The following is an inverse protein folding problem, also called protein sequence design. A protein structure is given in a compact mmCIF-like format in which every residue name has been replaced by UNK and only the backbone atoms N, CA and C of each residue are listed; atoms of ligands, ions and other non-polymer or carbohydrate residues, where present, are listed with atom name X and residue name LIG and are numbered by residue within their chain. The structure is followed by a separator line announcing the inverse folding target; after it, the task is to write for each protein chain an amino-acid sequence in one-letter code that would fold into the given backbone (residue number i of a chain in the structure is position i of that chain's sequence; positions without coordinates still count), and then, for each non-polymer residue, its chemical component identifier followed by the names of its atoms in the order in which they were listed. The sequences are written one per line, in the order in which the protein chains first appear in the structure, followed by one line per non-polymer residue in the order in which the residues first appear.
data_IF_747621414273
#
_entry.id   IF_747621414273
#
_cell.length_a   1.000
_cell.length_b   1.000
_cell.length_c   1.000
_cell.angle_alpha   90.00
_cell.angle_beta   90.00
_cell.angle_gamma   90.00
#
_symmetry.space_group_name_H-M   'P 1'
#
loop_
_entity.id
_entity.type
_entity.pdbx_description
1 polymer ?
#
# COMPACT_ATOMS: atom_id res chain seq x y z
N UNK A 1 -18.92 2.78 16.29
CA UNK A 1 -17.38 1.92 15.48
C UNK A 1 -16.69 2.41 14.51
N UNK A 2 -15.49 2.87 14.76
CA UNK A 2 -15.03 3.47 13.27
C UNK A 2 -14.75 2.70 12.44
N UNK A 3 -15.10 3.56 10.78
CA UNK A 3 -14.65 2.73 9.95
C UNK A 3 -13.45 2.89 9.74
N UNK A 4 -12.69 1.33 9.55
CA UNK A 4 -11.33 1.40 9.44
C UNK A 4 -11.14 1.28 7.98
N UNK A 5 -10.18 2.50 7.72
CA UNK A 5 -9.54 3.04 6.37
C UNK A 5 -8.75 1.66 5.58
N UNK A 6 -8.56 0.63 5.11
CA UNK A 6 -7.96 -0.61 4.91
C UNK A 6 -6.37 -0.11 3.73
N UNK A 7 -6.47 0.83 3.21
CA UNK A 7 -5.01 1.89 2.88
C UNK A 7 -4.03 1.86 4.55
N UNK A 8 -3.37 0.83 4.60
CA UNK A 8 -2.60 0.88 5.48
C UNK A 8 -1.75 1.73 5.72
N UNK A 9 -1.29 2.30 7.12
CA UNK A 9 -0.41 3.37 7.26
C UNK A 9 1.33 3.14 6.84
N UNK A 10 1.40 1.73 6.28
CA UNK A 10 2.53 0.79 5.70
C UNK A 10 2.32 1.46 4.15
N UNK A 11 1.24 1.82 3.58
CA UNK A 11 1.43 2.14 1.89
C UNK A 11 2.29 3.38 2.23
N UNK A 12 0.99 4.09 2.87
CA UNK A 12 1.66 5.83 2.90
C UNK A 12 3.03 5.89 3.29
N UNK A 13 3.87 4.94 4.30
CA UNK A 13 5.47 4.84 4.35
C UNK A 13 6.13 4.43 3.48
N UNK A 14 5.59 3.07 3.04
CA UNK A 14 6.55 3.16 1.63
C UNK A 14 6.59 4.17 0.22
N UNK A 15 5.48 4.52 0.00
CA UNK A 15 5.20 5.93 -0.74
C UNK A 15 6.14 7.34 -0.29
N UNK A 16 6.03 7.21 0.78
CA UNK A 16 6.99 8.32 1.60
C UNK A 16 8.36 8.25 1.23
N UNK A 17 8.76 6.94 1.88
CA UNK A 17 10.00 6.57 1.54
C UNK A 17 10.48 6.63 0.05
N UNK A 18 10.41 5.76 -0.91
CA UNK A 18 10.38 5.87 -2.47
C UNK A 18 10.25 7.69 -2.86
N UNK A 19 9.33 8.05 -2.23
CA UNK A 19 9.09 9.98 -2.62
C UNK A 19 10.15 10.53 -2.07
N UNK A 20 10.27 10.04 -1.10
CA UNK A 20 11.81 11.04 -0.11
C UNK A 20 13.44 10.38 -0.95
N UNK A 21 13.55 9.22 -1.13
CA UNK A 21 14.59 9.04 -2.04
C UNK A 21 14.38 9.99 -3.44
N UNK A 22 13.28 9.81 -4.09
CA UNK A 22 13.42 10.46 -5.22
C UNK A 22 13.90 11.98 -5.47
N UNK A 23 13.84 12.72 -4.12
CA UNK A 23 13.51 13.83 -4.10
C UNK A 23 14.97 14.25 -3.51
N UNK A 24 15.48 13.67 -2.79
CA UNK A 24 16.93 13.63 -1.90
C UNK A 24 18.15 12.66 -2.34
N UNK A 25 17.37 11.75 -3.28
CA UNK A 25 19.02 10.76 -3.37
C UNK A 25 19.27 9.81 -2.02
N UNK A 26 19.01 10.37 -1.14
CA UNK A 26 18.79 9.49 -0.10
C UNK A 26 17.79 8.88 0.62
N UNK A 27 17.96 7.38 1.02
CA UNK A 27 17.67 6.60 1.44
C UNK A 27 16.46 6.44 2.67
N UNK A 28 15.58 6.08 3.01
CA UNK A 28 14.74 7.05 4.45
C UNK A 28 15.72 6.33 5.87
N UNK A 29 15.85 5.25 5.92
CA UNK A 29 16.55 5.28 6.97
C UNK A 29 18.03 6.14 7.18
N UNK A 30 18.64 6.59 6.11
CA UNK A 30 19.76 7.88 5.72
C UNK A 30 18.81 8.88 6.19
N UNK A 31 17.72 9.02 5.68
CA UNK A 31 17.07 10.49 6.19
C UNK A 31 16.81 10.34 7.42
N UNK A 32 16.56 9.63 8.52
CA UNK A 32 16.27 9.50 9.45
C UNK A 32 17.58 9.70 10.73
N UNK A 33 18.65 9.74 10.27
CA UNK A 33 19.78 9.12 10.50
C UNK A 33 20.38 7.85 11.44
N UNK A 34 19.59 7.10 10.41
CA UNK A 34 20.21 5.52 11.08
C UNK A 34 21.17 5.25 10.42
N UNK A 35 21.65 4.65 10.89
CA UNK A 35 23.29 3.85 10.71
C UNK A 35 22.48 2.36 9.14
N UNK A 36 23.39 3.04 7.94
CA UNK A 36 23.16 1.78 6.61
C UNK A 36 24.51 1.15 6.31
N UNK A 37 24.20 0.01 5.50
CA UNK A 37 25.57 -0.53 4.96
C UNK A 37 26.27 -1.10 5.75
N UNK A 38 25.28 -1.64 7.27
CA UNK A 38 26.07 -2.58 8.02
C UNK A 38 25.29 -4.34 7.91
N UNK A 39 26.04 -5.13 8.85
CA UNK A 39 25.16 -6.59 9.15
C UNK A 39 24.16 -5.93 9.91
N UNK A 40 22.99 -6.90 9.55
CA UNK A 40 21.73 -7.03 10.46
C UNK A 40 21.65 -6.93 11.93
N UNK A 41 22.51 -7.33 12.41
CA UNK A 41 22.91 -7.84 13.62
C UNK A 41 23.46 -6.56 14.46
N UNK A 42 23.43 -5.19 13.76
CA UNK A 42 24.40 -4.05 14.72
C UNK A 42 23.32 -3.13 14.37
N UNK A 43 22.14 -3.36 13.26
CA UNK A 43 21.30 -2.62 13.34
C UNK A 43 20.54 -2.35 14.32
N UNK A 44 19.73 -1.12 14.00
CA UNK A 44 19.19 -0.42 15.57
C UNK A 44 17.52 -1.97 16.15
N UNK A 45 17.68 -2.24 17.25
CA UNK A 45 17.53 -2.99 17.37
C UNK A 45 15.39 -2.43 17.85
N UNK A 46 15.03 -1.48 17.63
CA UNK A 46 14.04 -0.92 17.60
C UNK A 46 13.27 -0.89 15.89
N UNK A 47 14.26 -0.63 15.46
CA UNK A 47 14.26 -0.67 13.77
C UNK A 47 14.05 -2.44 13.33
N UNK A 48 14.48 -3.08 13.78
CA UNK A 48 14.25 -5.11 13.98
C UNK A 48 13.39 -5.45 13.89
N UNK A 49 12.96 -5.13 15.29
CA UNK A 49 11.57 -4.71 16.11
C UNK A 49 10.28 -4.68 15.08
N UNK A 50 10.39 -3.30 14.49
CA UNK A 50 9.42 -2.51 13.64
C UNK A 50 9.24 -3.27 12.30
N UNK A 51 10.47 -4.11 11.70
CA UNK A 51 10.64 -4.97 10.39
C UNK A 51 9.98 -6.17 10.75
N UNK A 52 10.09 -6.84 11.72
CA UNK A 52 9.38 -8.23 12.11
C UNK A 52 8.01 -7.87 12.58
N UNK A 53 7.65 -7.04 13.22
CA UNK A 53 6.53 -6.50 14.05
C UNK A 53 5.59 -6.34 12.00
N UNK A 54 6.09 -5.94 11.20
CA UNK A 54 5.56 -5.63 9.96
C UNK A 54 5.14 -6.57 8.99
N UNK A 55 6.60 -7.55 9.15
CA UNK A 55 6.01 -8.81 8.50
C UNK A 55 5.54 -9.92 9.06
N UNK A 56 5.73 -9.99 10.25
CA UNK A 56 4.14 -10.77 10.93
C UNK A 56 2.33 -10.28 10.68
N UNK A 57 2.78 -8.73 10.53
CA UNK A 57 1.21 -8.10 10.21
C UNK A 57 0.90 -8.75 8.60
N UNK A 58 1.67 -8.65 8.20
CA UNK A 58 1.50 -8.89 6.47
C UNK A 58 1.40 -10.17 6.12
N UNK A 59 1.59 -11.32 7.03
CA UNK A 59 1.48 -12.86 7.11
C UNK A 59 0.00 -12.92 7.43
N UNK A 60 -0.35 -11.99 8.77
CA UNK A 60 -1.77 -11.95 9.10
C UNK A 60 -1.51 -12.80 10.93
N UNK A 61 -0.19 -12.90 11.06
CA UNK A 61 0.05 -13.77 12.22
C UNK A 61 0.20 -12.86 13.80
N UNK A 62 -0.11 -11.45 13.37
CA UNK A 62 -1.13 -10.55 14.57
C UNK A 62 -2.18 -10.39 14.76
N UNK A 63 -3.01 -11.58 14.30
CA UNK A 63 -4.85 -11.52 14.20
C UNK A 63 -5.39 -10.89 12.90
N UNK A 64 -5.98 -11.91 12.22
CA UNK A 64 -6.75 -11.92 11.11
C UNK A 64 -8.70 -12.74 11.12
N UNK A 65 -9.10 -11.75 12.52
CA UNK A 65 -10.07 -12.30 13.09
C UNK A 65 -11.64 -11.65 11.83
N UNK A 66 -12.54 -12.68 11.98
CA UNK A 66 -13.49 -11.70 10.67
C UNK A 66 -13.40 -12.12 9.78
N UNK A 67 -14.36 -11.26 9.11
CA UNK A 67 -14.24 -11.34 7.26
C UNK A 67 -14.82 -10.14 6.43
N UNK A 68 -14.30 -10.38 5.43
CA UNK A 68 -14.44 -9.16 4.39
C UNK A 68 -15.70 -9.91 3.40
N UNK A 69 -17.01 -9.40 3.82
CA UNK A 69 -18.32 -9.54 2.85
C UNK A 69 -18.36 -8.28 1.95
N UNK A 70 -18.51 -8.45 0.50
CA UNK A 70 -18.76 -7.68 -0.50
C UNK A 70 -20.66 -7.16 -0.11
N UNK A 71 -21.02 -6.11 -0.51
CA UNK A 71 -22.05 -5.44 -0.76
C UNK A 71 -22.65 -6.20 -1.43
N UNK A 72 -23.83 -6.59 -1.39
CA UNK A 72 -25.07 -7.18 -2.63
C UNK A 72 -24.90 -6.01 -3.39
N UNK A 73 -24.88 -6.73 -4.85
CA UNK A 73 -24.80 -5.74 -6.15
C UNK A 73 -26.15 -4.64 -5.44
N UNK A 74 -25.73 -3.58 -5.27
CA UNK A 74 -26.99 -2.58 -5.60
C UNK A 74 -28.06 -2.92 -6.84
N UNK A 75 -28.60 -2.93 -6.93
CA UNK A 75 -29.39 -3.47 -7.85
C UNK A 75 -29.67 -2.36 -9.14
N UNK A 76 -28.70 -1.75 -9.93
CA UNK A 76 -28.16 -0.93 -10.91
C UNK A 76 -28.44 -1.64 -12.08
N UNK A 77 -28.56 -2.79 -12.16
CA UNK A 77 -29.04 -3.55 -13.60
C UNK A 77 -29.73 -2.55 -14.15
N UNK A 78 -30.06 -1.48 -14.34
CA UNK A 78 -31.02 -0.75 -15.06
C UNK A 78 -30.63 1.11 -14.66
N UNK A 79 -29.52 1.26 -14.59
CA UNK A 79 -28.93 2.44 -14.77
C UNK A 79 -28.99 2.36 -16.44
N UNK A 80 -30.00 2.88 -17.25
CA UNK A 80 -30.08 3.65 -18.29
C UNK A 80 -28.72 4.30 -18.67
N UNK A 81 -27.76 4.52 -19.21
CA UNK A 81 -27.10 5.07 -19.30
C UNK A 81 -27.27 6.15 -20.28
N UNK A 82 -27.83 7.79 -20.09
CA UNK A 82 -28.16 8.44 -21.39
C UNK A 82 -27.05 9.05 -21.91
N UNK A 83 -26.68 9.41 -23.26
CA UNK A 83 -25.44 9.82 -23.98
C UNK A 83 -24.99 11.10 -23.54
N UNK A 84 -24.35 11.58 -23.21
CA UNK A 84 -23.42 12.52 -22.36
C UNK A 84 -22.39 12.10 -21.65
N UNK A 85 -21.32 11.34 -21.62
CA UNK A 85 -20.46 10.48 -20.32
C UNK A 85 -20.08 11.49 -19.14
N UNK A 86 -20.06 10.89 -18.09
CA UNK A 86 -19.79 11.74 -16.95
C UNK A 86 -18.35 11.50 -16.67
N UNK A 87 -17.51 12.86 -16.13
CA UNK A 87 -16.42 12.92 -15.76
C UNK A 87 -15.54 11.31 -15.44
N UNK A 88 -16.42 10.92 -14.31
CA UNK A 88 -16.08 9.30 -14.31
C UNK A 88 -15.83 8.21 -15.44
N UNK A 89 -16.83 8.06 -15.83
CA UNK A 89 -17.00 7.18 -17.05
C UNK A 89 -15.74 7.50 -18.26
N UNK A 90 -15.63 8.90 -18.34
CA UNK A 90 -14.23 9.28 -19.61
C UNK A 90 -13.05 9.00 -19.18
N UNK A 91 -12.73 8.78 -17.65
CA UNK A 91 -10.96 8.40 -17.00
C UNK A 91 -11.55 7.18 -16.96
N UNK A 92 -12.27 6.05 -17.13
CA UNK A 92 -12.77 4.22 -17.24
C UNK A 92 -12.90 4.21 -15.39
N UNK A 93 -13.36 4.80 -14.70
CA UNK A 93 -13.76 4.94 -13.51
C UNK A 93 -15.14 4.94 -13.37
N UNK A 94 -15.78 3.99 -12.40
CA UNK A 94 -17.12 3.73 -11.97
C UNK A 94 -17.40 4.89 -12.30
N UNK A 95 -19.08 4.80 -12.65
CA UNK A 95 -19.66 5.50 -12.40
C UNK A 95 -20.73 5.48 -10.66
N UNK A 96 -20.99 4.40 -10.24
CA UNK A 96 -21.21 4.39 -8.95
C UNK A 96 -20.42 3.12 -8.21
N UNK A 97 -20.07 3.64 -6.89
CA UNK A 97 -19.03 2.63 -6.17
C UNK A 97 -17.68 3.32 -5.97
N UNK A 98 -16.66 2.16 -5.43
CA UNK A 98 -15.59 3.26 -4.88
C UNK A 98 -14.35 3.49 -6.10
N UNK A 99 -13.88 5.34 -5.62
CA UNK A 99 -13.13 5.76 -7.34
C UNK A 99 -12.47 4.58 -7.93
N UNK A 100 -11.81 3.45 -7.46
CA UNK A 100 -11.12 2.95 -8.32
C UNK A 100 -11.50 1.15 -8.50
N UNK A 101 -12.85 1.31 -7.71
CA UNK A 101 -13.48 -0.31 -7.34
C UNK A 101 -12.54 -1.17 -7.17
N UNK A 102 -12.08 -0.88 -5.48
CA UNK A 102 -11.48 -1.84 -4.86
C UNK A 102 -12.64 -2.47 -3.44
N UNK A 103 -12.79 -3.88 -3.94
CA UNK A 103 -13.14 -4.37 -2.29
C UNK A 103 -12.29 -4.44 -1.01
N UNK A 104 -12.67 -4.36 -0.04
CA UNK A 104 -11.99 -4.29 1.19
C UNK A 104 -10.81 -5.40 0.96
N UNK A 105 -11.35 -6.60 0.56
CA UNK A 105 -10.17 -7.67 0.83
C UNK A 105 -8.85 -7.14 -0.25
N UNK A 106 -9.75 -6.88 -1.52
CA UNK A 106 -8.70 -6.12 -2.14
C UNK A 106 -7.37 -4.75 -2.07
N UNK A 107 -7.78 -4.07 -0.64
CA UNK A 107 -7.66 -3.22 -0.18
C UNK A 107 -6.38 -3.79 1.11
N UNK A 108 -6.77 -4.75 2.10
CA UNK A 108 -6.14 -5.64 2.71
C UNK A 108 -5.22 -6.21 2.11
N UNK A 109 -5.38 -7.22 0.84
CA UNK A 109 -4.45 -7.52 0.06
C UNK A 109 -3.38 -6.93 -0.69
N UNK A 110 -3.70 -5.77 -0.69
CA UNK A 110 -2.34 -4.43 -1.54
C UNK A 110 -1.65 -4.06 -0.33
N UNK A 111 -2.51 -3.97 0.71
CA UNK A 111 -1.95 -3.19 1.86
C UNK A 111 -0.62 -4.25 2.72
N UNK A 112 -0.57 -5.90 2.66
CA UNK A 112 0.48 -6.71 2.79
C UNK A 112 1.07 -6.33 1.82
N UNK A 113 0.91 -6.18 1.03
CA UNK A 113 2.11 -6.19 -0.21
C UNK A 113 2.94 -4.93 0.04
N UNK A 114 2.41 -4.22 0.32
CA UNK A 114 3.39 -2.85 1.01
C UNK A 114 3.64 -2.80 2.10
N UNK A 115 3.39 -3.82 3.10
CA UNK A 115 3.86 -3.96 3.54
C UNK A 115 5.36 -4.93 3.85
N UNK A 116 4.93 -6.02 2.93
CA UNK A 116 6.17 -6.49 2.32
C UNK A 116 7.56 -5.78 1.58
N UNK A 117 6.81 -5.49 0.84
CA UNK A 117 7.85 -4.16 -0.37
C UNK A 117 8.52 -3.05 0.66
N UNK A 118 7.82 -2.74 1.91
CA UNK A 118 8.38 -1.55 2.89
C UNK A 118 9.58 -2.71 3.58
N UNK A 119 8.91 -3.70 4.31
CA UNK A 119 10.07 -4.31 5.31
C UNK A 119 11.34 -4.69 3.99
N UNK A 120 11.43 -5.59 3.16
CA UNK A 120 12.05 -5.93 2.24
C UNK A 120 13.14 -4.50 1.62
N UNK A 121 12.35 -3.50 1.73
CA UNK A 121 13.40 -1.97 0.82
C UNK A 121 14.03 -1.66 2.32
N UNK A 122 13.82 -1.81 3.54
CA UNK A 122 14.08 -1.66 5.10
C UNK A 122 14.97 -2.50 5.25
N UNK A 123 14.96 -3.65 5.05
CA UNK A 123 16.10 -5.11 5.65
C UNK A 123 17.46 -4.54 4.07
N UNK A 124 17.11 -4.24 2.82
CA UNK A 124 17.83 -3.77 1.60
C UNK A 124 18.67 -2.99 1.86
N UNK A 125 17.75 -1.48 2.59
CA UNK A 125 18.63 -0.50 2.75
C UNK A 125 19.68 -0.43 4.10
N UNK A 126 19.31 -1.48 5.45
CA UNK A 126 20.08 -1.71 6.10
C UNK A 126 21.59 -2.43 5.91
N UNK A 127 21.65 -3.42 5.05
CA UNK A 127 22.76 -4.02 4.34
C UNK A 127 23.36 -3.58 3.50
N UNK A 128 22.71 -2.77 2.50
CA UNK A 128 23.73 -2.60 1.32
C UNK A 128 23.58 -0.81 1.54
N UNK A 129 23.17 -0.45 2.26
CA UNK A 129 23.19 1.27 2.25
C UNK A 129 22.43 1.95 1.15
N UNK A 130 21.60 1.36 0.13
CA UNK A 130 20.91 1.74 -0.86
C UNK A 130 19.62 1.57 -0.47
N UNK A 131 18.72 3.28 -0.83
CA UNK A 131 17.15 3.14 -0.80
C UNK A 131 16.31 2.23 -1.73
N UNK A 132 14.90 2.13 -1.10
CA UNK A 132 14.23 1.33 -1.57
C UNK A 132 14.53 2.01 -3.80
N UNK A 133 14.16 3.11 -4.35
CA UNK A 133 14.44 3.41 -5.46
C UNK A 133 15.90 3.10 -6.35
N UNK A 134 16.82 3.05 -5.41
CA UNK A 134 18.11 2.88 -6.16
C UNK A 134 18.39 1.17 -5.93
N UNK A 135 17.76 0.66 -5.02
CA UNK A 135 17.70 -1.12 -5.45
C UNK A 135 16.80 -1.65 -6.36
N UNK A 136 15.75 -0.49 -6.47
CA UNK A 136 14.59 -1.05 -7.58
C UNK A 136 15.53 -0.67 -9.14
N UNK A 137 16.22 0.04 -9.09
CA UNK A 137 17.44 0.36 -10.14
C UNK A 137 18.08 -0.86 -10.55
N UNK A 138 18.84 -1.49 -9.10
CA UNK A 138 19.82 -2.16 -9.77
C UNK A 138 19.20 -3.64 -10.13
N UNK A 139 17.82 -3.74 -9.31
CA UNK A 139 17.11 -5.10 -9.53
C UNK A 139 16.61 -5.48 -10.86
N UNK A 140 16.28 -4.50 -11.41
CA UNK A 140 15.15 -4.38 -12.66
C UNK A 140 16.11 -4.00 -13.67
N UNK A 141 17.36 -3.08 -13.42
CA UNK A 141 18.03 -2.30 -14.58
C UNK A 141 16.98 -1.39 -14.92
N UNK A 142 16.38 -0.97 -14.99
CA UNK A 142 15.90 0.01 -15.41
C UNK A 142 16.31 1.37 -14.75
N UNK A 143 16.89 2.19 -15.89
CA UNK A 143 16.87 3.27 -15.29
C UNK A 143 16.24 4.05 -14.47
N UNK A 144 16.92 5.26 -13.17
CA UNK A 144 15.89 5.39 -12.50
C UNK A 144 14.89 6.91 -13.24
N UNK A 145 15.56 7.86 -14.32
CA UNK A 145 14.27 8.50 -14.95
C UNK A 145 13.40 8.15 -15.82
N UNK A 146 13.35 6.25 -15.50
CA UNK A 146 12.50 5.54 -16.40
C UNK A 146 11.17 5.13 -15.14
N UNK A 147 12.10 4.68 -13.83
CA UNK A 147 11.51 4.11 -12.64
C UNK A 147 10.29 5.70 -12.13
N UNK A 148 10.91 7.01 -11.91
CA UNK A 148 10.96 7.82 -11.29
C UNK A 148 9.38 8.36 -11.99
N UNK A 149 8.93 8.25 -12.59
CA UNK A 149 7.59 8.59 -13.17
C UNK A 149 6.61 7.59 -13.17
N UNK A 150 6.88 6.14 -12.89
CA UNK A 150 6.02 5.44 -12.66
C UNK A 150 6.13 5.27 -10.95
N UNK A 151 6.77 5.61 -10.00
CA UNK A 151 6.73 5.92 -8.90
C UNK A 151 5.69 6.89 -8.43
N UNK A 152 6.21 7.49 -9.01
CA UNK A 152 5.55 9.07 -9.07
C UNK A 152 4.28 9.15 -9.20
N UNK A 153 3.64 8.03 -10.10
CA UNK A 153 2.30 7.79 -10.61
C UNK A 153 1.68 6.89 -9.34
N UNK A 154 2.62 5.76 -9.22
CA UNK A 154 1.75 4.77 -7.68
C UNK A 154 2.01 5.76 -6.35
N UNK A 155 2.66 6.63 -6.25
CA UNK A 155 2.64 7.28 -5.10
C UNK A 155 1.11 8.59 -5.02
N UNK A 156 1.01 9.44 -6.31
CA UNK A 156 -0.25 9.89 -6.46
C UNK A 156 -1.62 8.59 -6.34
N UNK A 157 -1.41 7.26 -7.15
CA UNK A 157 -2.42 6.92 -6.90
C UNK A 157 -2.85 6.23 -5.78
N UNK A 158 -1.60 5.65 -5.00
CA UNK A 158 -1.86 5.12 -3.41
C UNK A 158 -2.26 6.33 -2.37
N UNK A 159 -2.18 7.16 -2.14
CA UNK A 159 -2.70 8.79 -1.81
C UNK A 159 -3.89 8.51 -1.90
N UNK A 160 -4.39 8.89 -3.46
CA UNK A 160 -5.71 9.03 -3.58
C UNK A 160 -6.79 7.74 -3.00
N UNK A 161 -6.40 6.26 -3.54
CA UNK A 161 -6.50 5.28 -3.01
C UNK A 161 -6.79 5.78 -1.40
N UNK A 162 -6.00 5.49 -0.75
CA UNK A 162 -5.78 6.10 0.58
C UNK A 162 -7.14 6.81 0.76
N UNK A 163 -7.50 7.68 0.53
CA UNK A 163 -8.29 8.61 0.52
C UNK A 163 -9.96 8.55 0.63
N UNK A 164 -9.81 6.82 -0.14
CA UNK A 164 -11.46 6.09 -0.92
C UNK A 164 -11.55 4.98 -0.58
N UNK A 165 -12.45 4.82 0.39
CA UNK A 165 -12.80 3.32 0.94
C UNK A 165 -13.14 2.62 0.10
N UNK A 166 -12.67 0.88 0.13
CA UNK A 166 -13.46 -0.18 -0.96
C UNK A 166 -14.70 -0.17 -0.19
N UNK A 167 -15.40 -1.11 -1.05
CA UNK A 167 -16.54 -1.49 -0.64
C UNK A 167 -16.50 -2.71 0.33
N UNK A 168 -17.79 -2.93 0.67
CA UNK A 168 -17.90 -4.56 1.30
C UNK A 168 -17.91 -3.61 3.17
N UNK A 169 -18.34 -4.95 4.07
CA UNK A 169 -18.92 -4.83 5.22
C UNK A 169 -17.66 -6.30 5.71
N UNK A 170 -17.11 -5.43 6.84
CA UNK A 170 -16.61 -6.54 7.99
C UNK A 170 -17.67 -6.99 8.97
N UNK A 171 -17.80 -8.30 9.05
CA UNK A 171 -18.60 -9.26 9.83
C UNK A 171 -17.60 -10.10 10.55
N UNK A 172 -17.95 -9.73 11.94
CA UNK A 172 -17.04 -10.71 12.98
C UNK A 172 -17.58 -12.09 13.16
N UNK A 173 -16.86 -13.06 13.68
CA UNK A 173 -16.99 -14.27 13.94
C UNK A 173 -18.07 -14.71 14.39
N UNK A 174 -18.96 -13.55 15.45
CA UNK A 174 -19.99 -13.73 16.55
C UNK A 174 -20.68 -13.31 15.70
N UNK A 175 -20.92 -13.06 14.91
CA UNK A 175 -21.87 -12.28 13.43
C UNK A 175 -22.46 -13.42 12.16
N UNK A 176 -21.79 -14.56 12.28
CA UNK A 176 -21.53 -15.38 11.46
C UNK A 176 -22.20 -16.39 11.14
N UNK A 177 -22.66 -17.56 12.40
CA UNK A 177 -23.46 -17.90 13.04
C UNK A 177 -25.23 -17.51 12.93
N UNK A 178 -25.48 -18.33 11.41
CA UNK A 178 -26.83 -17.99 10.97
C UNK A 178 -27.27 -19.39 9.92
#
# INVERSE_FOLDING_TARGET
MKRMKYINLTHLSLQASLLGEAITGKGILAQLNLETGIPIYEAEPLLLFFILFTLLGAIGALGDRGKFVDDPPTGLDRAFIPPGKGFRAALGLSEGGPLFGFTKANELFVGRLAQLGFAFSLIGEIITGKGALAQLNIETGVPINEIEPLVLFSVVFFFFAALNPGTGRFVTDEDGED
#
